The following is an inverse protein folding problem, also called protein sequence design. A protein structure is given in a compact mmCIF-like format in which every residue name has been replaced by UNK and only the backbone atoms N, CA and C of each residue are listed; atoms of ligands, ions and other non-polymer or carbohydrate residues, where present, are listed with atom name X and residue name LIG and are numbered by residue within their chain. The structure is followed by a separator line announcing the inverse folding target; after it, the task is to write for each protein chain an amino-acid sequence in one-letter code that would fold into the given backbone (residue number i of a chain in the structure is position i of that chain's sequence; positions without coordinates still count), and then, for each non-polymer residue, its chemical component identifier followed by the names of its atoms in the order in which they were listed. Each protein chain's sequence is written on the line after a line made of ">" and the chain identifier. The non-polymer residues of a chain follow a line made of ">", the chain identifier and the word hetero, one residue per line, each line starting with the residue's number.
data_IF_597520944942
#
_entry.id   IF_597520944942
#
_cell.length_a   1.000
_cell.length_b   1.000
_cell.length_c   1.000
_cell.angle_alpha   90.00
_cell.angle_beta   90.00
_cell.angle_gamma   90.00
#
_symmetry.space_group_name_H-M   'P 1'
#
loop_
_entity.id
_entity.type
_entity.pdbx_description
1 polymer ?
#
# COMPACT_ATOMS: atom_id res chain seq x y z
N UNK A 1 17.53 -11.48 31.53
CA UNK A 1 17.00 -9.99 31.40
C UNK A 1 17.50 -9.69 30.04
N UNK A 2 16.31 -9.92 29.42
CA UNK A 2 16.13 -10.02 27.94
C UNK A 2 15.94 -8.21 27.33
N UNK A 3 17.08 -7.32 27.14
CA UNK A 3 16.79 -6.54 26.18
C UNK A 3 17.06 -6.79 24.34
N UNK A 4 15.69 -6.75 24.47
CA UNK A 4 15.23 -6.96 22.22
C UNK A 4 15.17 -5.81 22.12
N UNK A 5 16.61 -5.25 21.52
CA UNK A 5 16.99 -4.39 20.79
C UNK A 5 15.69 -3.74 19.24
N UNK A 6 15.32 -3.24 19.38
CA UNK A 6 14.12 -2.74 18.65
C UNK A 6 14.38 -1.88 17.01
N UNK A 7 14.75 -2.94 16.40
CA UNK A 7 15.28 -2.65 15.08
C UNK A 7 14.51 -1.35 14.66
N UNK A 8 14.67 -0.32 14.36
CA UNK A 8 13.78 1.20 13.59
C UNK A 8 13.38 0.03 12.27
N UNK A 9 12.32 0.41 11.91
CA UNK A 9 11.57 -0.40 10.93
C UNK A 9 11.94 0.64 9.63
N UNK A 10 13.05 0.34 8.82
CA UNK A 10 13.44 0.65 7.81
C UNK A 10 12.11 0.85 6.62
N UNK A 11 12.01 2.40 6.73
CA UNK A 11 10.69 2.75 5.67
C UNK A 11 11.42 2.14 4.45
N UNK A 12 10.43 1.34 3.82
CA UNK A 12 11.14 0.82 2.36
C UNK A 12 10.31 1.93 1.43
N UNK A 13 12.14 1.87 1.49
CA UNK A 13 12.05 3.11 0.15
C UNK A 13 10.98 2.19 -1.07
N UNK A 14 10.31 3.47 -1.69
CA UNK A 14 9.49 2.40 -3.02
C UNK A 14 10.32 2.14 -3.70
N UNK A 15 10.13 0.94 -4.23
CA UNK A 15 11.17 0.37 -5.12
C UNK A 15 10.36 0.49 -6.48
N UNK A 16 11.42 0.64 -7.86
CA UNK A 16 11.20 1.92 -8.51
C UNK A 16 9.63 1.25 -9.74
N UNK A 17 9.63 -0.48 -9.49
CA UNK A 17 8.58 -0.73 -10.06
C UNK A 17 7.01 -0.94 -9.20
N UNK A 18 7.19 -0.54 -7.83
CA UNK A 18 6.07 -0.15 -6.86
C UNK A 18 4.98 1.60 -7.13
N UNK A 19 6.17 2.28 -7.87
CA UNK A 19 5.29 3.42 -7.83
C UNK A 19 4.69 3.79 -9.77
N UNK A 20 4.60 2.82 -10.55
CA UNK A 20 4.54 2.73 -11.53
C UNK A 20 3.23 1.61 -11.54
N UNK A 21 3.05 1.03 -10.27
CA UNK A 21 1.99 -0.14 -10.10
C UNK A 21 0.98 0.74 -9.53
N UNK A 22 1.30 1.40 -8.26
CA UNK A 22 0.38 2.33 -7.65
C UNK A 22 -0.17 3.42 -8.72
N UNK A 23 0.90 4.29 -9.91
CA UNK A 23 -0.02 4.96 -10.79
C UNK A 23 -1.14 4.07 -11.77
N UNK A 24 -0.76 2.72 -12.08
CA UNK A 24 -1.73 2.11 -13.39
C UNK A 24 -2.84 1.61 -12.11
N UNK A 25 -2.60 1.90 -10.96
CA UNK A 25 -3.97 0.84 -9.78
C UNK A 25 -4.77 2.28 -9.86
N UNK A 26 -4.01 3.89 -9.48
CA UNK A 26 -4.40 4.84 -9.53
C UNK A 26 -5.47 5.34 -10.99
N UNK A 27 -5.53 5.29 -11.65
CA UNK A 27 -5.69 5.15 -12.87
C UNK A 27 -6.81 4.08 -13.13
N UNK A 28 -6.46 3.54 -13.03
CA UNK A 28 -7.38 1.55 -13.07
C UNK A 28 -8.71 2.09 -12.64
N UNK A 29 -8.57 2.30 -11.13
CA UNK A 29 -10.03 2.70 -10.14
C UNK A 29 -10.30 3.96 -10.07
N UNK A 30 -9.50 4.72 -10.68
CA UNK A 30 -10.33 6.45 -10.17
C UNK A 30 -10.10 7.29 -8.90
N UNK A 31 -8.96 6.58 -8.25
CA UNK A 31 -8.57 6.91 -7.13
C UNK A 31 -7.22 7.78 -7.28
N UNK A 32 -6.87 8.55 -6.16
CA UNK A 32 -5.97 9.31 -5.73
C UNK A 32 -4.45 8.22 -5.42
N UNK A 33 -3.43 8.09 -6.16
CA UNK A 33 -2.52 7.28 -5.54
C UNK A 33 -1.80 7.04 -4.23
N UNK A 34 -2.25 8.51 -3.67
CA UNK A 34 -2.19 8.48 -2.02
C UNK A 34 -3.17 7.77 -1.13
N UNK A 35 -4.06 7.07 -1.92
CA UNK A 35 -4.98 6.20 -1.29
C UNK A 35 -4.64 4.97 -1.40
N UNK A 36 -3.89 5.10 -2.67
CA UNK A 36 -3.20 3.76 -2.96
C UNK A 36 -2.25 3.64 -1.86
N UNK A 37 -1.12 4.27 -1.84
CA UNK A 37 0.18 4.59 -0.50
C UNK A 37 -0.29 4.16 0.10
N UNK A 38 -1.85 4.30 0.91
CA UNK A 38 -2.35 4.33 2.23
C UNK A 38 -2.74 3.24 2.46
N UNK A 39 -3.38 2.78 1.45
CA UNK A 39 -3.64 1.05 1.21
C UNK A 39 -2.47 0.45 1.56
N UNK A 40 -1.38 0.20 0.84
CA UNK A 40 -0.42 -0.71 0.37
C UNK A 40 0.35 -0.37 1.90
N UNK A 41 0.26 0.55 2.52
CA UNK A 41 0.47 0.89 4.03
C UNK A 41 0.39 0.21 5.57
N UNK A 42 -0.99 0.38 4.93
CA UNK A 42 -2.10 -0.34 6.09
C UNK A 42 -2.33 -2.02 5.75
N UNK A 43 -2.69 -2.69 4.42
CA UNK A 43 -2.37 -3.83 4.63
C UNK A 43 -0.98 -4.35 4.84
N UNK A 44 0.10 -3.66 4.57
CA UNK A 44 1.18 -4.09 4.72
C UNK A 44 2.14 -5.15 3.43
N UNK A 45 1.38 -4.97 2.35
CA UNK A 45 1.74 -5.39 1.21
C UNK A 45 1.15 -4.72 0.13
N UNK A 46 1.92 -4.67 -1.29
CA UNK A 46 1.65 -3.68 -2.15
C UNK A 46 1.68 -4.58 -3.40
N UNK A 47 0.88 -6.04 -3.10
CA UNK A 47 0.53 -7.21 -3.94
C UNK A 47 -0.89 -6.83 -4.59
N UNK A 48 -1.18 -6.72 -6.19
CA UNK A 48 -2.00 -6.01 -6.77
C UNK A 48 -3.56 -6.55 -6.51
N UNK A 49 -3.61 -7.91 -6.08
CA UNK A 49 -4.59 -8.54 -5.92
C UNK A 49 -5.17 -8.07 -4.17
N UNK A 50 -4.15 -7.69 -3.73
CA UNK A 50 -4.79 -7.12 -1.96
C UNK A 50 -5.40 -5.97 -1.74
N UNK A 51 -4.22 -4.84 -2.88
CA UNK A 51 -4.69 -3.76 -2.99
C UNK A 51 -5.61 -3.50 -3.41
N UNK A 52 -6.29 -3.94 -4.71
CA UNK A 52 -7.73 -4.01 -5.45
C UNK A 52 -8.95 -4.41 -4.68
N UNK A 53 -8.45 -5.68 -3.53
CA UNK A 53 -9.45 -6.01 -2.98
C UNK A 53 -10.06 -4.92 -1.63
N UNK A 54 -9.05 -4.23 -1.10
CA UNK A 54 -9.51 -3.04 -0.28
C UNK A 54 -9.96 -1.68 -1.39
N UNK A 55 -9.29 -1.40 -2.20
CA UNK A 55 -9.57 -0.35 -3.11
C UNK A 55 -11.60 -0.43 -3.08
N UNK A 56 -12.01 -1.68 -3.76
CA UNK A 56 -13.39 -2.29 -3.70
C UNK A 56 -13.97 -2.40 -2.14
N UNK A 57 -13.45 -2.70 -1.68
CA UNK A 57 -14.02 -2.74 -0.17
C UNK A 57 -14.07 -1.12 0.57
N UNK A 58 -13.50 0.21 0.20
CA UNK A 58 -13.35 1.44 0.41
C UNK A 58 -14.22 2.26 -0.19
N UNK A 59 -14.82 1.94 -1.63
CA UNK A 59 -16.22 2.29 -2.70
C UNK A 59 -17.10 1.85 -1.93
N UNK A 60 -17.62 0.38 -1.97
CA UNK A 60 -18.58 -0.22 -1.11
C UNK A 60 -18.87 0.42 0.34
N UNK A 61 -18.21 1.19 1.34
CA UNK A 61 -18.43 1.44 2.48
C UNK A 61 -18.81 3.66 2.28
N UNK A 62 -18.13 4.05 0.99
CA UNK A 62 -18.61 5.01 0.81
C UNK A 62 -19.46 5.38 -0.28
#
# INVERSE_FOLDING_TARGET
>A
MNTKTAKPAKLPEPEPGTEEEIAYLAKRHRVSAAIIREIIRSIGSSERSAVEREIKRGRSRR
#
